data_IF_291225070830
#
_entry.id   IF_291225070830
#
_cell.length_a   1.000
_cell.length_b   1.000
_cell.length_c   1.000
_cell.angle_alpha   90.00
_cell.angle_beta   90.00
_cell.angle_gamma   90.00
#
_symmetry.space_group_name_H-M   'P 1'
#
loop_
_entity.id
_entity.type
_entity.pdbx_description
1 polymer ?
#
# COMPACT_ATOMS: atom_id res chain seq x y z
N UNK A 1 3.14 15.51 10.23
CA UNK A 1 1.52 14.77 9.52
C UNK A 1 0.93 14.80 10.88
N UNK A 2 -0.85 14.66 10.55
CA UNK A 2 -1.59 14.55 11.39
C UNK A 2 -2.41 13.39 10.56
N UNK A 3 -2.94 12.94 11.62
CA UNK A 3 -4.22 11.62 11.82
C UNK A 3 -5.76 11.98 11.09
N UNK A 4 -6.15 11.48 10.31
CA UNK A 4 -7.64 11.57 10.00
C UNK A 4 -8.25 10.21 10.29
N UNK A 5 -9.39 10.08 10.66
CA UNK A 5 -10.07 8.81 11.48
C UNK A 5 -11.40 9.06 10.06
N UNK A 6 -11.56 7.79 9.63
CA UNK A 6 -12.60 7.81 8.86
C UNK A 6 -13.29 6.60 8.91
N UNK A 7 -14.53 6.66 9.50
CA UNK A 7 -15.33 5.19 9.27
C UNK A 7 -16.03 4.83 8.40
N UNK A 8 -15.92 3.46 7.26
CA UNK A 8 -16.63 3.01 6.07
C UNK A 8 -17.11 1.78 6.85
N UNK A 9 -18.62 1.87 6.32
CA UNK A 9 -19.61 1.13 6.61
C UNK A 9 -19.67 0.21 5.14
N UNK A 10 -19.25 -1.25 5.55
CA UNK A 10 -19.57 -2.17 4.69
C UNK A 10 -20.77 -3.34 4.80
N UNK A 11 -21.94 -3.58 4.22
CA UNK A 11 -22.97 -4.49 4.31
C UNK A 11 -22.25 -5.86 4.69
N UNK A 12 -21.57 -6.26 3.90
CA UNK A 12 -20.76 -7.27 3.22
C UNK A 12 -19.33 -7.75 4.09
N UNK A 13 -19.54 -7.06 4.87
CA UNK A 13 -18.04 -7.43 6.01
C UNK A 13 -18.23 -8.05 7.41
N UNK A 14 -17.97 -9.28 7.10
CA UNK A 14 -17.47 -10.13 8.37
C UNK A 14 -17.69 -9.59 9.63
N UNK A 15 -18.48 -9.84 10.78
CA UNK A 15 -18.25 -9.82 12.16
C UNK A 15 -17.00 -9.59 12.86
N UNK A 16 -16.30 -10.19 12.28
CA UNK A 16 -14.90 -10.58 12.77
C UNK A 16 -13.86 -9.57 12.43
N UNK A 17 -14.24 -8.56 11.53
CA UNK A 17 -13.81 -7.88 11.09
C UNK A 17 -14.56 -6.21 11.45
N UNK A 18 -15.14 -6.34 12.44
CA UNK A 18 -15.40 -5.27 13.04
C UNK A 18 -14.61 -4.59 13.61
N UNK A 19 -14.50 -3.39 13.69
CA UNK A 19 -13.66 -2.28 14.09
C UNK A 19 -12.21 -2.28 13.34
N UNK A 20 -11.92 -3.59 12.21
CA UNK A 20 -10.79 -3.83 11.85
C UNK A 20 -9.87 -1.99 11.17
N UNK A 21 -9.16 -1.71 11.55
CA UNK A 21 -7.95 -0.82 11.39
C UNK A 21 -7.00 -0.84 10.03
N UNK A 22 -7.53 0.36 9.22
CA UNK A 22 -6.29 0.14 8.06
C UNK A 22 -5.98 1.55 7.95
N UNK A 23 -4.36 1.69 8.27
CA UNK A 23 -3.56 2.92 8.13
C UNK A 23 -3.27 3.06 6.74
N UNK A 24 -4.07 4.24 5.92
CA UNK A 24 -3.23 4.81 4.92
C UNK A 24 -2.67 5.42 4.66
N UNK A 25 -1.17 5.46 3.47
CA UNK A 25 -0.19 6.36 3.70
C UNK A 25 -0.50 6.38 1.71
N UNK A 26 -0.15 7.78 1.48
CA UNK A 26 -0.37 8.09 0.34
C UNK A 26 0.84 8.92 -0.12
N UNK A 27 1.77 9.21 -0.97
CA UNK A 27 1.96 10.71 -1.50
C UNK A 27 2.91 11.46 -0.57
N UNK A 28 3.79 10.34 -0.07
CA UNK A 28 4.56 11.05 0.90
C UNK A 28 5.92 11.50 0.16
N UNK A 29 6.54 11.36 -1.05
CA UNK A 29 7.50 11.63 -1.72
C UNK A 29 8.63 12.21 -1.08
N UNK A 30 9.07 11.38 -0.30
CA UNK A 30 10.24 10.74 0.41
C UNK A 30 11.55 11.26 -0.92
N UNK A 31 12.15 12.63 -0.86
CA UNK A 31 13.08 13.42 -2.31
C UNK A 31 13.59 14.29 -1.17
N UNK A 32 13.92 15.47 -2.40
CA UNK A 32 14.43 16.75 -1.87
C UNK A 32 14.55 17.59 -0.59
N UNK A 33 12.70 17.27 -0.50
CA UNK A 33 12.60 18.22 0.60
C UNK A 33 11.82 17.08 1.77
N UNK A 34 11.31 16.19 1.84
CA UNK A 34 10.77 15.10 2.42
C UNK A 34 12.11 14.18 2.93
N UNK A 35 12.22 14.30 4.25
CA UNK A 35 13.46 13.41 4.54
C UNK A 35 13.37 12.57 5.93
N UNK A 36 14.15 11.89 6.45
CA UNK A 36 14.28 10.84 7.63
C UNK A 36 13.54 11.33 8.91
N UNK A 37 13.82 12.71 8.99
CA UNK A 37 13.02 13.04 10.36
C UNK A 37 11.21 13.52 10.33
N UNK A 38 10.79 13.57 8.94
CA UNK A 38 9.12 13.66 8.39
C UNK A 38 8.87 11.73 8.39
N UNK A 39 9.71 10.76 8.00
CA UNK A 39 9.31 9.68 7.46
C UNK A 39 9.16 9.21 9.29
N UNK A 40 10.03 9.42 10.39
CA UNK A 40 10.23 8.89 11.42
C UNK A 40 8.33 9.67 12.31
N UNK A 41 8.67 10.64 11.91
CA UNK A 41 7.05 11.15 12.92
C UNK A 41 5.77 10.35 11.86
N UNK A 42 5.94 10.06 10.69
CA UNK A 42 4.82 9.48 9.85
C UNK A 42 4.65 7.85 10.66
N UNK A 43 5.84 7.11 11.03
CA UNK A 43 5.71 5.91 11.39
C UNK A 43 5.13 5.67 12.94
N UNK A 44 5.82 7.03 13.94
CA UNK A 44 5.54 7.16 14.95
C UNK A 44 3.73 7.39 14.99
N UNK A 45 3.34 8.20 14.15
CA UNK A 45 1.86 8.34 14.39
C UNK A 45 1.05 6.88 13.70
N UNK A 46 1.56 5.98 12.88
CA UNK A 46 1.08 4.80 12.72
C UNK A 46 0.64 4.10 13.94
N UNK A 47 1.99 4.07 14.63
CA UNK A 47 2.40 3.14 15.45
C UNK A 47 1.78 3.24 16.50
N UNK A 48 0.96 4.84 16.98
CA UNK A 48 0.25 5.16 18.04
C UNK A 48 -1.27 4.83 17.72
N UNK A 49 -1.72 4.64 16.03
CA UNK A 49 -2.61 4.44 15.65
C UNK A 49 -3.10 2.49 16.04
N UNK A 50 -1.81 1.90 15.77
CA UNK A 50 -2.03 0.59 16.25
C UNK A 50 -2.87 -0.48 15.26
N UNK A 51 -2.53 0.14 14.01
CA UNK A 51 -3.77 -0.69 13.20
C UNK A 51 -3.49 -1.99 12.83
N UNK A 52 -4.04 -3.06 12.40
CA UNK A 52 -4.49 -4.10 12.39
C UNK A 52 -3.39 -4.24 10.99
N UNK A 53 -3.72 -2.97 10.01
CA UNK A 53 -3.09 -3.11 8.50
C UNK A 53 -2.47 -2.22 7.89
N UNK A 54 -1.84 -2.02 7.14
CA UNK A 54 -1.02 -0.79 6.58
C UNK A 54 -1.17 -0.99 5.15
N UNK A 55 -1.50 0.16 4.65
CA UNK A 55 -1.69 0.64 3.48
C UNK A 55 -0.91 1.23 2.52
N UNK A 56 0.14 1.38 1.68
CA UNK A 56 1.33 2.26 1.42
C UNK A 56 0.68 2.47 -0.16
N UNK A 57 -0.42 3.59 -0.64
CA UNK A 57 -0.99 3.57 -1.75
C UNK A 57 -0.38 4.48 -2.88
N UNK A 58 1.32 4.56 -2.67
CA UNK A 58 1.83 4.72 -3.77
C UNK A 58 2.27 6.19 -3.74
N UNK A 59 3.52 6.37 -4.89
CA UNK A 59 4.15 8.23 -4.52
C UNK A 59 4.90 8.58 -3.58
N UNK A 60 5.09 7.38 -3.17
CA UNK A 60 6.32 7.13 -1.55
C UNK A 60 7.64 8.25 -1.88
N UNK A 61 8.38 8.03 -2.83
CA UNK A 61 9.68 8.33 -3.09
C UNK A 61 9.77 9.67 -4.84
N UNK A 62 10.59 10.04 -4.32
CA UNK A 62 11.22 11.17 -5.35
C UNK A 62 12.54 11.29 -5.29
N UNK A 63 13.05 10.02 -6.02
CA UNK A 63 14.46 9.47 -6.13
C UNK A 63 14.85 8.32 -5.96
N UNK A 64 16.09 8.17 -6.34
CA UNK A 64 16.51 6.07 -6.67
C UNK A 64 16.59 5.87 -5.20
N UNK A 65 16.42 4.96 -4.76
CA UNK A 65 17.02 3.86 -3.98
C UNK A 65 18.58 4.68 -3.45
N UNK A 66 19.45 4.41 -4.33
CA UNK A 66 20.84 5.08 -4.27
C UNK A 66 20.88 6.08 -3.11
N UNK A 67 20.03 7.17 -2.99
CA UNK A 67 19.99 8.67 -2.70
C UNK A 67 18.90 8.50 -1.58
N UNK A 68 17.92 7.57 -1.26
CA UNK A 68 16.71 7.74 -0.86
C UNK A 68 16.99 6.79 0.26
N UNK A 69 17.97 5.82 0.46
CA UNK A 69 17.59 4.63 1.34
C UNK A 69 17.66 4.51 2.82
N UNK A 70 18.39 5.54 3.33
CA UNK A 70 18.59 6.66 4.49
C UNK A 70 17.13 6.91 4.71
N UNK A 71 16.67 7.85 3.91
CA UNK A 71 15.93 8.47 4.24
C UNK A 71 14.09 7.58 4.00
N UNK A 72 14.42 6.37 3.89
CA UNK A 72 12.85 5.61 4.00
C UNK A 72 13.37 4.71 4.98
N UNK A 73 14.06 4.27 5.25
CA UNK A 73 14.78 2.84 6.17
C UNK A 73 13.77 3.20 7.49
N UNK A 74 13.31 4.42 8.14
CA UNK A 74 12.66 4.16 9.55
C UNK A 74 11.26 3.24 8.73
N UNK A 75 10.41 3.46 7.86
CA UNK A 75 9.16 2.46 7.10
C UNK A 75 9.39 1.07 7.28
N UNK A 76 10.53 0.55 7.72
CA UNK A 76 10.76 -1.11 8.07
C UNK A 76 9.90 -1.33 9.36
N UNK A 77 9.54 0.13 10.06
CA UNK A 77 9.34 -0.29 11.47
C UNK A 77 7.97 -0.35 11.32
N UNK A 78 7.48 0.20 10.23
CA UNK A 78 5.32 0.10 10.20
C UNK A 78 5.20 -1.30 10.44
N UNK A 79 4.63 -1.71 11.01
CA UNK A 79 4.16 -3.02 11.29
C UNK A 79 3.07 -3.20 11.89
N UNK A 80 2.05 -4.24 11.30
CA UNK A 80 0.67 -4.28 11.62
C UNK A 80 0.92 -5.92 11.40
N UNK A 81 -0.23 -6.43 12.18
CA UNK A 81 -0.87 -7.81 12.59
C UNK A 81 -1.00 -8.85 11.32
N UNK A 82 -1.62 -7.68 10.11
CA UNK A 82 -2.12 -8.52 9.07
C UNK A 82 -1.53 -8.11 7.93
N UNK A 83 0.07 -7.14 8.52
CA UNK A 83 1.32 -6.80 7.22
C UNK A 83 0.86 -5.23 6.83
N UNK A 84 1.72 -4.68 5.94
CA UNK A 84 2.14 -3.48 5.19
C UNK A 84 1.99 -4.21 3.82
N UNK A 85 0.70 -3.33 3.15
CA UNK A 85 0.81 -3.93 2.04
C UNK A 85 1.37 -2.21 0.88
N UNK A 86 2.15 -2.54 -0.10
CA UNK A 86 2.06 -1.30 -0.88
C UNK A 86 1.62 -1.71 -2.91
N UNK A 87 1.51 -0.58 -2.90
CA UNK A 87 1.25 -0.37 -4.48
C UNK A 87 1.80 0.35 -5.08
N UNK A 88 2.32 0.65 -6.47
CA UNK A 88 3.06 1.73 -7.22
C UNK A 88 1.88 2.79 -7.25
N UNK A 89 2.57 4.01 -7.24
CA UNK A 89 2.32 5.42 -7.66
C UNK A 89 2.76 5.72 -8.68
N UNK A 90 2.90 6.80 -9.87
CA UNK A 90 3.92 7.20 -10.92
C UNK A 90 4.95 7.38 -10.14
N UNK A 91 5.24 7.92 -9.50
CA UNK A 91 6.78 8.32 -8.96
C UNK A 91 7.56 7.27 -8.83
N UNK A 92 7.43 6.04 -8.17
CA UNK A 92 8.14 4.75 -8.39
C UNK A 92 8.60 4.55 -9.45
N UNK A 93 7.98 4.78 -10.94
CA UNK A 93 8.37 4.38 -12.16
C UNK A 93 9.46 5.59 -12.73
N UNK A 94 9.27 7.02 -12.04
CA UNK A 94 10.39 7.80 -12.64
C UNK A 94 11.48 7.60 -11.40
N UNK A 95 11.31 7.12 -10.80
CA UNK A 95 12.56 6.82 -9.69
C UNK A 95 13.06 5.14 -9.66
N UNK A 96 12.77 4.57 -10.37
CA UNK A 96 13.38 3.36 -10.86
C UNK A 96 12.43 2.42 -9.82
N UNK A 97 11.15 1.67 -10.61
CA UNK A 97 10.24 1.04 -9.70
C UNK A 97 10.99 -0.37 -9.31
N UNK A 98 11.86 -0.63 -10.13
CA UNK A 98 12.22 -2.51 -9.61
C UNK A 98 13.26 -2.53 -8.90
N UNK A 99 14.31 -1.20 -8.49
CA UNK A 99 15.10 -1.23 -7.18
C UNK A 99 14.05 -0.60 -5.90
N UNK A 100 13.09 -0.27 -6.11
CA UNK A 100 12.50 0.34 -5.31
C UNK A 100 11.31 -1.13 -4.94
N UNK A 101 10.39 -1.92 -5.54
CA UNK A 101 9.91 -2.98 -5.20
C UNK A 101 10.82 -3.96 -4.41
N UNK A 102 12.15 -3.92 -5.05
CA UNK A 102 13.27 -4.49 -3.79
C UNK A 102 13.27 -4.13 -2.77
N UNK A 103 13.61 -2.42 -2.59
CA UNK A 103 13.87 -2.27 -1.47
C UNK A 103 12.31 -2.12 -0.04
N UNK A 104 11.12 -1.83 -1.41
CA UNK A 104 9.91 -1.98 0.05
C UNK A 104 9.77 -3.66 0.10
N UNK A 105 10.32 -4.79 -0.47
CA UNK A 105 10.03 -5.72 -0.17
C UNK A 105 11.26 -6.05 1.05
N UNK A 106 12.54 -5.44 1.17
CA UNK A 106 13.20 -5.38 2.19
C UNK A 106 13.09 -4.88 3.77
N UNK A 107 12.05 -4.13 3.55
CA UNK A 107 11.18 -3.61 4.61
C UNK A 107 10.35 -3.99 4.89
N UNK A 108 10.16 -5.36 4.15
CA UNK A 108 8.93 -6.27 4.83
C UNK A 108 7.55 -5.72 4.24
N UNK A 109 7.45 -4.81 3.46
CA UNK A 109 5.89 -4.35 2.55
C UNK A 109 5.58 -6.05 1.39
N UNK A 110 4.34 -6.11 1.70
CA UNK A 110 3.73 -7.00 0.25
C UNK A 110 3.40 -6.29 -0.75
N UNK A 111 4.17 -6.42 -1.68
CA UNK A 111 4.00 -5.42 -3.29
C UNK A 111 2.75 -6.31 -3.97
N UNK A 112 2.03 -5.66 -4.28
CA UNK A 112 0.94 -5.74 -5.01
C UNK A 112 0.62 -5.30 -6.58
N UNK A 113 1.10 -5.96 -7.46
CA UNK A 113 1.74 -5.55 -8.96
C UNK A 113 -0.04 -5.96 -9.60
N UNK A 114 -1.05 -6.10 -9.44
CA UNK A 114 -2.02 -6.47 -9.74
C UNK A 114 -2.52 -8.14 -9.09
N UNK A 115 -2.18 -8.23 -7.88
CA UNK A 115 -2.02 -9.01 -6.80
C UNK A 115 -3.26 -9.24 -5.80
N UNK A 116 -3.35 -10.29 -5.96
CA UNK A 116 -4.20 -10.22 -3.85
C UNK A 116 -3.82 -10.53 -2.70
N UNK A 117 -4.13 -10.94 -1.79
CA UNK A 117 -3.93 -11.68 -0.69
C UNK A 117 -5.21 -11.72 -0.11
N UNK A 118 -5.85 -12.85 0.39
CA UNK A 118 -6.78 -13.58 1.75
C UNK A 118 -6.11 -12.85 2.98
N UNK A 119 -7.05 -12.43 3.81
CA UNK A 119 -6.42 -11.87 5.30
C UNK A 119 -7.85 -12.93 5.89
N UNK A 120 -7.49 -13.75 6.70
CA UNK A 120 -8.34 -14.58 7.73
C UNK A 120 -8.55 -14.17 8.88
N UNK A 121 -9.46 -14.15 9.72
CA UNK A 121 -9.62 -13.93 11.25
C UNK A 121 -10.88 -14.87 11.54
N UNK A 122 -10.12 -15.70 12.22
CA UNK A 122 -10.85 -17.15 12.81
C UNK A 122 -11.20 -17.83 11.18
N UNK A 123 -12.25 -18.31 10.86
CA UNK A 123 -13.20 -19.24 9.39
C UNK A 123 -13.48 -17.85 8.81
N UNK A 124 -13.39 -16.72 8.92
CA UNK A 124 -13.76 -15.35 7.69
C UNK A 124 -12.62 -14.68 7.11
N UNK A 125 -13.21 -14.15 6.07
CA UNK A 125 -12.25 -13.91 5.19
C UNK A 125 -12.47 -12.60 4.53
N UNK A 126 -11.56 -11.56 4.34
CA UNK A 126 -11.84 -10.48 3.12
C UNK A 126 -10.42 -10.50 2.31
N UNK A 127 -10.45 -9.69 1.42
CA UNK A 127 -9.76 -10.10 0.01
C UNK A 127 -8.76 -8.10 0.09
N UNK A 128 -7.53 -8.39 0.36
CA UNK A 128 -6.73 -7.01 -0.13
C UNK A 128 -6.27 -7.14 -1.67
N UNK A 129 -7.06 -6.37 -2.58
CA UNK A 129 -6.46 -6.32 -4.16
C UNK A 129 -5.92 -4.74 -4.33
N UNK A 130 -4.52 -5.65 -4.94
CA UNK A 130 -3.53 -4.08 -5.18
C UNK A 130 -3.46 -3.82 -6.78
N UNK A 131 -3.43 -2.72 -7.35
CA UNK A 131 -2.94 -2.43 -8.67
C UNK A 131 -2.01 -1.81 -8.95
N UNK A 132 -1.20 -2.27 -9.55
CA UNK A 132 0.00 -0.78 -10.44
C UNK A 132 -0.96 0.17 -10.66
N UNK A 133 0.35 1.99 -10.78
CA UNK A 133 -0.34 2.93 -11.48
C UNK A 133 -0.87 2.70 -12.45
N UNK A 134 -1.47 3.78 -12.74
CA UNK A 134 -2.60 4.03 -14.12
C UNK A 134 -1.60 3.98 -15.50
N UNK A 135 -0.84 4.54 -15.03
CA UNK A 135 0.78 5.09 -16.17
C UNK A 135 1.36 4.38 -16.28
N UNK A 136 1.69 3.36 -14.92
CA UNK A 136 2.72 2.51 -15.79
C UNK A 136 2.84 1.81 -16.69
N UNK A 137 2.25 1.61 -17.38
CA UNK A 137 2.55 1.19 -19.23
C UNK A 137 3.33 1.70 -19.80
N UNK A 138 3.41 3.19 -19.58
CA UNK A 138 4.00 3.89 -20.32
C UNK A 138 5.41 3.79 -20.05
N UNK A 139 5.94 3.34 -19.04
CA UNK A 139 7.23 3.11 -19.03
C UNK A 139 7.63 1.62 -18.51
N UNK A 140 7.05 0.76 -18.09
CA UNK A 140 6.66 -0.64 -17.93
C UNK A 140 5.86 -1.18 -18.52
N UNK A 141 5.73 -1.81 -19.56
CA UNK A 141 4.49 -2.46 -20.32
C UNK A 141 3.64 -3.64 -19.35
N UNK A 142 4.78 -4.34 -19.29
CA UNK A 142 4.06 -5.48 -18.37
C UNK A 142 3.88 -5.07 -17.12
N UNK A 143 3.41 -4.10 -16.44
CA UNK A 143 3.20 -2.98 -15.05
C UNK A 143 1.69 -2.54 -15.77
N UNK A 144 1.15 -3.00 -16.71
CA UNK A 144 -0.27 -2.48 -17.18
C UNK A 144 -1.12 -2.54 -16.27
N UNK A 145 -1.60 -1.49 -15.34
CA UNK A 145 -2.62 -1.60 -14.37
C UNK A 145 -3.99 -2.50 -15.11
N UNK A 146 -4.54 -3.63 -14.24
CA UNK A 146 -5.35 -4.77 -14.10
C UNK A 146 -5.91 -4.84 -13.16
N UNK A 147 -7.31 -4.14 -12.71
CA UNK A 147 -8.08 -4.72 -11.66
C UNK A 147 -8.63 -6.23 -11.83
N UNK A 148 -8.91 -6.85 -13.15
CA UNK A 148 -9.64 -8.13 -13.31
C UNK A 148 -8.61 -8.89 -12.76
N UNK A 149 -7.22 -8.78 -13.28
CA UNK A 149 -6.20 -9.85 -12.80
C UNK A 149 -6.01 -9.69 -11.10
N UNK A 150 -5.94 -8.42 -10.37
CA UNK A 150 -6.09 -8.61 -9.42
C UNK A 150 -7.04 -9.25 -8.46
N UNK A 151 -8.40 -9.41 -9.06
CA UNK A 151 -9.11 -10.08 -8.55
C UNK A 151 -9.66 -11.17 -9.05
N UNK A 152 -8.67 -11.87 -9.55
CA UNK A 152 -8.58 -13.17 -10.27
C UNK A 152 -8.67 -14.40 -9.15
N UNK A 153 -9.69 -15.30 -9.54
CA UNK A 153 -9.47 -16.94 -8.88
C UNK A 153 -10.11 -16.07 -7.10
N UNK A 154 -10.90 -15.31 -6.85
CA UNK A 154 -11.44 -14.80 -5.90
C UNK A 154 -13.09 -15.12 -5.43
N UNK A 155 -13.34 -15.38 -4.90
CA UNK A 155 -14.68 -16.14 -4.26
C UNK A 155 -15.39 -15.31 -3.96
N UNK A 156 -16.45 -14.65 -4.90
CA UNK A 156 -17.48 -13.61 -5.62
C UNK A 156 -18.09 -12.97 -3.93
N UNK A 157 -18.31 -13.70 -3.17
CA UNK A 157 -18.80 -13.54 -1.57
C UNK A 157 -18.07 -13.20 -0.77
N UNK A 158 -17.05 -12.91 -1.13
CA UNK A 158 -16.03 -12.06 -0.48
C UNK A 158 -15.77 -10.57 -0.40
N UNK A 159 -15.54 -10.09 0.75
CA UNK A 159 -15.33 -8.42 0.86
C UNK A 159 -14.18 -8.23 0.48
N UNK A 160 -14.01 -7.33 -0.48
CA UNK A 160 -12.70 -6.48 -1.01
C UNK A 160 -12.18 -5.23 -0.90
N UNK A 161 -11.03 -5.10 -0.64
CA UNK A 161 -10.80 -3.80 -0.24
C UNK A 161 -9.54 -3.60 -1.49
N UNK A 162 -9.63 -2.35 -2.38
CA UNK A 162 -8.71 -2.41 -3.47
C UNK A 162 -7.44 -1.12 -2.85
N UNK A 163 -6.73 -1.44 -3.24
CA UNK A 163 -5.69 -0.56 -3.11
C UNK A 163 -5.29 0.23 -4.44
N UNK A 164 -5.35 1.01 -4.92
CA UNK A 164 -5.03 1.86 -6.14
C UNK A 164 -4.02 3.25 -5.58
N UNK A 165 -3.39 3.88 -6.51
CA UNK A 165 -3.17 5.47 -6.16
C UNK A 165 -4.02 6.29 -7.04
N UNK A 166 -4.52 6.23 -8.08
CA UNK A 166 -5.13 6.89 -8.49
C UNK A 166 -6.42 6.40 -8.89
N UNK A 167 -7.63 7.24 -8.07
CA UNK A 167 -8.97 6.79 -8.65
C UNK A 167 -9.46 6.16 -9.62
N UNK A 168 -8.50 6.45 -10.95
CA UNK A 168 -9.17 6.29 -12.45
C UNK A 168 -9.01 4.75 -12.92
N UNK A 169 -7.97 4.40 -11.94
CA UNK A 169 -7.50 2.72 -11.99
C UNK A 169 -8.95 1.86 -12.05
N UNK A 170 -9.49 2.41 -11.58
CA UNK A 170 -10.44 1.21 -10.93
C UNK A 170 -11.69 1.02 -12.14
N UNK A 171 -11.63 1.95 -13.02
CA UNK A 171 -12.74 2.01 -14.47
C UNK A 171 -12.00 1.14 -15.36
#
# INVERSE_FOLDING_TARGET
>A
PSIIYQDVYLDSLPIEFEDFKIAQISDLHVGPTIKRPYVEKVVNNISQVNPDLIAVTGDLVDGSVKYLRSDTEPLKDMIADYGTFFVTGNHEYYSGVDHWLDETDKMGMINLLNENKIISINDQKIVIAGITDYRAHQIKSEHKSNPKKALENIPKNLTRIMLAHQPNSIH
#
